data_IF_297795216157
#
_entry.id   IF_297795216157
#
_cell.length_a   1.000
_cell.length_b   1.000
_cell.length_c   1.000
_cell.angle_alpha   90.00
_cell.angle_beta   90.00
_cell.angle_gamma   90.00
#
_symmetry.space_group_name_H-M   'P 1'
#
loop_
_entity.id
_entity.type
_entity.pdbx_description
1 polymer ?
#
# COMPACT_ATOMS: atom_id res chain seq x y z
N UNK A 1 19.49 10.93 22.05
CA UNK A 1 17.89 10.80 22.00
C UNK A 1 17.92 10.94 20.48
N UNK A 2 17.08 9.94 19.36
CA UNK A 2 16.98 10.74 18.38
C UNK A 2 15.83 11.68 18.03
N UNK A 3 16.22 12.66 17.42
CA UNK A 3 14.97 13.72 16.75
C UNK A 3 13.61 13.70 15.69
N UNK A 4 12.66 14.30 15.84
CA UNK A 4 11.77 13.53 15.05
C UNK A 4 12.12 13.72 13.74
N UNK A 5 12.69 14.34 13.13
CA UNK A 5 13.62 15.17 11.65
C UNK A 5 14.58 14.08 11.36
N UNK A 6 15.29 13.20 12.46
CA UNK A 6 16.00 12.16 12.11
C UNK A 6 15.22 11.20 11.57
N UNK A 7 14.40 10.85 12.46
CA UNK A 7 13.18 9.59 11.89
C UNK A 7 12.50 9.79 11.05
N UNK A 8 11.91 11.11 10.63
CA UNK A 8 11.01 11.45 9.38
C UNK A 8 12.03 11.51 8.22
N UNK A 9 13.64 11.57 8.46
CA UNK A 9 14.38 11.19 6.79
C UNK A 9 14.61 9.62 6.71
N UNK A 10 14.00 8.63 7.85
CA UNK A 10 14.82 7.33 7.95
C UNK A 10 13.78 6.79 6.42
N UNK A 11 14.81 5.88 5.59
CA UNK A 11 14.10 5.23 4.45
C UNK A 11 12.55 4.25 5.15
N UNK A 12 11.60 4.40 4.24
CA UNK A 12 9.72 3.62 4.69
C UNK A 12 10.24 2.81 3.43
N UNK A 13 9.71 1.14 4.05
CA UNK A 13 9.69 0.22 3.48
C UNK A 13 8.30 0.17 3.01
N UNK A 14 8.38 0.02 1.34
CA UNK A 14 6.89 -0.01 0.48
C UNK A 14 6.42 -1.15 -0.07
N UNK A 15 5.44 -1.69 0.10
CA UNK A 15 5.30 -3.40 -0.40
C UNK A 15 3.74 -2.99 -1.43
N UNK A 16 4.04 -3.64 -2.63
CA UNK A 16 3.20 -3.14 -3.96
C UNK A 16 2.50 -4.65 -3.91
N UNK A 17 1.23 -4.57 -3.87
CA UNK A 17 0.21 -6.01 -4.29
C UNK A 17 -0.84 -5.63 -5.15
N UNK A 18 -1.15 -6.35 -6.23
CA UNK A 18 -1.55 -6.15 -7.28
C UNK A 18 -1.42 -7.72 -8.45
N UNK A 19 -2.36 -8.10 -8.94
CA UNK A 19 -2.64 -8.97 -9.87
C UNK A 19 -2.20 -8.62 -10.99
N UNK A 20 -1.98 -7.41 -11.56
CA UNK A 20 -1.42 -6.66 -12.89
C UNK A 20 0.22 -6.62 -12.47
N UNK A 21 0.65 -7.17 -13.12
CA UNK A 21 2.48 -6.94 -13.66
C UNK A 21 2.45 -5.80 -13.99
N UNK A 22 1.88 -5.21 -14.88
CA UNK A 22 1.95 -3.96 -15.24
C UNK A 22 1.43 -2.49 -14.53
N UNK A 23 0.19 -2.83 -13.61
CA UNK A 23 0.16 -2.21 -12.69
C UNK A 23 1.44 -1.83 -11.95
N UNK A 24 2.33 -3.12 -11.14
CA UNK A 24 3.06 -3.43 -9.99
C UNK A 24 4.34 -2.27 -10.31
N UNK A 25 4.96 -2.33 -11.90
CA UNK A 25 5.60 -1.99 -12.31
C UNK A 25 5.35 -0.34 -12.69
N UNK A 26 4.44 0.07 -13.13
CA UNK A 26 3.79 1.25 -13.19
C UNK A 26 4.02 1.53 -11.62
N UNK A 27 3.56 1.14 -10.42
CA UNK A 27 3.61 2.29 -9.20
C UNK A 27 5.06 1.86 -8.71
N UNK A 28 6.16 0.73 -9.28
CA UNK A 28 7.51 0.73 -8.60
C UNK A 28 8.09 1.81 -9.64
N UNK A 29 7.99 2.17 -10.81
CA UNK A 29 8.62 3.62 -11.35
C UNK A 29 8.42 4.48 -11.40
N UNK A 30 6.64 4.64 -11.49
CA UNK A 30 5.98 6.40 -11.01
C UNK A 30 6.44 6.29 -9.57
N UNK A 31 6.33 6.16 -8.95
CA UNK A 31 6.73 6.73 -7.03
C UNK A 31 7.79 7.59 -7.20
N UNK A 32 7.74 9.00 -6.71
CA UNK A 32 8.82 9.73 -6.76
C UNK A 32 9.22 9.93 -4.87
N UNK A 33 8.77 9.44 -4.38
CA UNK A 33 9.01 9.88 -2.67
C UNK A 33 10.27 9.34 -2.76
N UNK A 34 11.04 9.90 -2.74
CA UNK A 34 12.41 9.37 -2.46
C UNK A 34 12.59 8.67 -0.85
N UNK A 35 11.84 8.86 -0.16
CA UNK A 35 12.25 7.88 1.19
C UNK A 35 11.47 6.75 1.41
N UNK A 36 10.83 6.73 -0.02
CA UNK A 36 9.94 5.18 0.15
C UNK A 36 10.95 4.28 -0.58
N UNK A 37 11.33 3.32 -0.74
CA UNK A 37 12.20 1.93 -0.94
C UNK A 37 11.21 0.61 -1.48
N UNK A 38 11.16 0.58 -2.66
CA UNK A 38 10.14 -0.61 -2.54
C UNK A 38 11.25 -2.13 -2.25
N UNK A 39 10.40 -2.85 -1.46
CA UNK A 39 11.22 -3.76 -0.68
C UNK A 39 10.70 -5.39 -1.09
N UNK A 40 9.14 -5.21 -1.84
CA UNK A 40 8.87 -5.85 -2.75
C UNK A 40 7.33 -6.01 -3.26
N UNK A 41 7.50 -7.25 -4.14
CA UNK A 41 5.97 -7.03 -4.56
C UNK A 41 5.16 -8.47 -4.67
N UNK A 42 3.92 -8.35 -4.59
CA UNK A 42 3.34 -9.48 -4.29
C UNK A 42 2.01 -9.74 -5.51
N UNK A 43 1.86 -10.35 -6.33
CA UNK A 43 0.20 -10.82 -7.12
C UNK A 43 -0.86 -10.73 -6.62
N UNK A 44 -0.78 -11.81 -5.27
CA UNK A 44 -2.28 -12.08 -4.83
C UNK A 44 -2.10 -11.60 -2.80
N UNK A 45 -3.12 -11.98 -2.25
CA UNK A 45 -2.95 -11.87 -0.73
C UNK A 45 -2.24 -12.92 0.08
N UNK A 46 -2.34 -14.04 -0.71
CA UNK A 46 -1.69 -14.99 0.11
C UNK A 46 -0.07 -14.62 -0.05
N UNK A 47 0.42 -14.36 -1.30
CA UNK A 47 2.15 -14.12 -1.28
C UNK A 47 2.26 -12.45 -0.37
N UNK A 48 1.08 -11.67 -0.53
CA UNK A 48 1.05 -10.36 0.13
C UNK A 48 1.23 -10.62 1.79
N UNK A 49 1.06 -11.52 2.31
CA UNK A 49 0.66 -11.68 3.90
C UNK A 49 2.28 -12.60 3.97
N UNK A 50 2.76 -13.44 3.37
CA UNK A 50 3.90 -13.89 3.39
C UNK A 50 4.83 -12.94 2.94
N UNK A 51 5.49 -12.30 1.97
CA UNK A 51 6.30 -10.76 2.00
C UNK A 51 6.12 -9.90 2.92
N UNK A 52 4.85 -9.63 3.83
CA UNK A 52 4.88 -8.46 4.88
C UNK A 52 5.47 -8.78 6.10
N UNK A 53 4.94 -10.61 6.30
CA UNK A 53 5.53 -11.06 7.56
C UNK A 53 7.01 -11.28 7.25
N UNK A 54 8.11 -11.19 6.32
CA UNK A 54 9.34 -11.23 6.14
C UNK A 54 10.14 -9.80 6.09
N UNK A 55 9.34 -8.85 5.39
CA UNK A 55 10.00 -7.83 5.65
C UNK A 55 9.26 -6.32 6.13
N UNK A 56 8.28 -6.54 6.62
CA UNK A 56 7.52 -5.82 7.50
C UNK A 56 7.17 -3.88 6.86
N UNK A 57 6.81 -4.09 6.25
CA UNK A 57 6.65 -2.78 5.57
C UNK A 57 6.19 -2.04 6.31
N UNK A 58 5.65 -0.57 5.59
CA UNK A 58 5.63 0.59 6.43
C UNK A 58 4.24 0.93 5.50
N UNK A 59 4.34 0.76 4.43
CA UNK A 59 3.12 1.29 3.73
C UNK A 59 3.07 0.60 3.04
N UNK A 60 1.90 -0.06 2.24
CA UNK A 60 1.17 -1.21 1.28
C UNK A 60 0.31 -0.29 0.62
N UNK A 61 0.71 -0.57 -1.15
CA UNK A 61 -0.52 -0.37 -1.78
C UNK A 61 -1.17 -1.46 -2.19
N UNK A 62 -2.60 -1.38 -2.35
CA UNK A 62 -3.06 -2.80 -2.43
C UNK A 62 -4.15 -2.50 -2.75
N UNK A 63 -4.08 -3.57 -4.04
CA UNK A 63 -5.32 -4.02 -4.73
C UNK A 63 -6.44 -4.87 -4.24
N UNK A 64 -7.57 -4.56 -4.80
CA UNK A 64 -9.16 -4.87 -3.28
C UNK A 64 -9.31 -6.44 -4.46
N UNK A 65 -9.08 -6.21 -5.77
CA UNK A 65 -10.01 -7.82 -6.76
C UNK A 65 -8.54 -8.72 -6.95
N UNK A 66 -8.16 -9.85 -6.09
CA UNK A 66 -6.94 -10.70 -6.32
C UNK A 66 -7.61 -11.81 -6.12
N UNK A 67 -6.93 -12.98 -6.80
CA UNK A 67 -7.08 -14.43 -6.99
C UNK A 67 -6.73 -14.86 -5.44
N UNK A 68 -7.29 -16.22 -5.03
CA UNK A 68 -7.25 -16.59 -3.48
C UNK A 68 -7.74 -16.03 -2.29
N UNK A 69 -6.90 -14.68 -1.91
CA UNK A 69 -7.36 -13.50 -1.17
C UNK A 69 -7.72 -12.32 -1.08
N UNK A 70 -9.34 -11.99 -1.52
CA UNK A 70 -9.51 -10.35 -1.93
C UNK A 70 -8.82 -9.62 -1.04
N UNK A 71 -8.70 -8.41 -1.09
CA UNK A 71 -7.76 -7.08 -0.76
C UNK A 71 -8.38 -6.59 0.28
N UNK A 72 -9.65 -6.83 0.99
CA UNK A 72 -9.73 -6.54 1.95
C UNK A 72 -9.80 -7.15 2.79
N UNK A 73 -10.09 -8.47 2.81
CA UNK A 73 -9.34 -10.05 3.84
C UNK A 73 -7.96 -9.16 4.00
N UNK A 74 -7.39 -9.20 3.04
CA UNK A 74 -5.65 -9.19 2.91
C UNK A 74 -5.68 -7.37 4.18
N UNK A 75 -6.19 -6.56 4.04
CA UNK A 75 -5.61 -5.35 4.43
C UNK A 75 -6.03 -5.85 6.10
N UNK A 76 -6.82 -6.90 6.36
CA UNK A 76 -7.35 -6.71 7.96
C UNK A 76 -6.36 -7.49 8.30
N UNK A 77 -5.69 -8.91 7.32
CA UNK A 77 -4.26 -9.77 7.83
C UNK A 77 -3.12 -8.36 8.31
N UNK A 78 -2.86 -7.32 7.41
CA UNK A 78 -1.63 -6.80 7.55
C UNK A 78 -2.07 -5.91 8.87
N UNK A 79 -3.07 -5.20 8.44
CA UNK A 79 -3.52 -4.75 10.45
C UNK A 79 -3.41 -5.00 10.96
N UNK A 80 -3.73 -6.35 11.72
CA UNK A 80 -3.47 -7.32 12.40
C UNK A 80 -2.00 -7.78 13.04
N UNK A 81 -1.61 -7.69 12.01
CA UNK A 81 0.53 -8.05 12.66
C UNK A 81 1.13 -6.72 12.47
N UNK A 82 0.66 -5.27 11.93
CA UNK A 82 1.39 -4.28 12.19
C UNK A 82 0.50 -3.09 12.05
N UNK A 83 0.24 -2.77 13.31
CA UNK A 83 -1.18 -1.58 13.55
C UNK A 83 -1.10 -0.61 13.07
N UNK A 84 0.54 -0.14 12.73
CA UNK A 84 0.76 1.20 12.38
C UNK A 84 1.03 1.18 10.99
N UNK A 85 1.25 0.59 10.02
CA UNK A 85 0.89 0.06 8.65
C UNK A 85 0.14 1.46 7.90
N UNK A 86 0.63 1.60 6.86
CA UNK A 86 -0.04 2.22 6.18
C UNK A 86 -0.60 1.86 5.13
N UNK A 87 -1.93 2.03 4.50
CA UNK A 87 -2.39 0.79 3.16
C UNK A 87 -3.00 1.98 2.53
N UNK A 88 -2.76 1.92 1.18
CA UNK A 88 -3.07 2.89 0.22
C UNK A 88 -3.96 1.90 -0.84
N UNK A 89 -5.18 2.09 -0.81
CA UNK A 89 -5.68 0.99 -1.81
C UNK A 89 -5.97 1.55 -3.29
N UNK A 90 -5.70 0.82 -4.01
CA UNK A 90 -5.74 1.03 -5.41
C UNK A 90 -6.37 -0.09 -5.91
N UNK A 91 -7.69 0.70 -6.71
CA UNK A 91 -8.49 -0.22 -7.53
C UNK A 91 -9.35 0.83 -8.30
N UNK A 92 -10.24 -0.14 -8.91
CA UNK A 92 -11.20 0.10 -9.85
C UNK A 92 -12.25 1.50 -9.19
N UNK A 93 -12.84 2.00 -9.80
CA UNK A 93 -13.65 3.14 -9.81
C UNK A 93 -15.39 2.35 -9.24
N UNK A 94 -15.35 0.88 -9.74
CA UNK A 94 -16.61 -0.12 -9.58
C UNK A 94 -16.02 -0.29 -8.24
N UNK A 95 -15.23 -0.24 -7.68
CA UNK A 95 -14.96 -1.08 -6.61
C UNK A 95 -15.25 -0.31 -5.34
N UNK A 96 -15.41 0.68 -5.39
CA UNK A 96 -15.87 2.01 -4.58
C UNK A 96 -16.38 1.32 -2.92
N UNK A 97 -17.31 0.78 -3.06
CA UNK A 97 -17.96 0.02 -2.06
C UNK A 97 -17.25 -1.05 -1.50
N UNK A 98 -16.07 -1.90 -1.95
CA UNK A 98 -14.93 -2.31 -1.02
C UNK A 98 -13.99 -1.56 -0.89
N UNK A 99 -13.81 -0.42 -1.42
CA UNK A 99 -12.85 0.03 -1.01
C UNK A 99 -13.61 0.86 0.64
N UNK A 100 -14.43 1.14 0.60
CA UNK A 100 -14.95 1.57 2.04
C UNK A 100 -15.04 0.06 3.29
N UNK A 101 -15.19 -0.75 2.74
CA UNK A 101 -15.25 -1.72 3.39
C UNK A 101 -13.73 -1.85 3.88
N UNK A 102 -12.64 -1.87 2.83
CA UNK A 102 -11.36 -1.83 3.26
C UNK A 102 -10.97 -0.72 4.35
N UNK A 103 -11.77 0.56 3.92
CA UNK A 103 -11.45 1.24 4.82
C UNK A 103 -11.28 1.07 6.55
N UNK A 104 -12.94 0.50 6.71
CA UNK A 104 -13.25 0.33 8.11
C UNK A 104 -12.33 -1.02 8.52
N UNK A 105 -11.49 -1.60 7.33
CA UNK A 105 -10.52 -2.66 8.35
C UNK A 105 -9.51 -1.88 8.70
N UNK A 106 -9.48 -0.84 8.02
CA UNK A 106 -7.79 0.05 9.01
C UNK A 106 -6.98 0.00 7.26
N UNK A 107 -7.95 0.23 6.24
CA UNK A 107 -6.69 0.70 5.51
C UNK A 107 -7.29 2.26 5.59
N UNK A 108 -6.06 3.06 5.28
CA UNK A 108 -5.46 4.43 5.04
C UNK A 108 -5.99 5.89 4.02
N UNK A 109 -6.58 4.91 2.83
CA UNK A 109 -6.40 5.84 1.87
C UNK A 109 -7.09 5.01 0.57
N UNK A 110 -7.50 5.99 -0.53
CA UNK A 110 -7.97 5.30 -1.61
C UNK A 110 -7.48 5.98 -3.14
N UNK A 111 -7.04 5.28 -3.71
CA UNK A 111 -6.35 5.74 -5.32
C UNK A 111 -7.18 5.33 -6.49
N UNK A 112 -7.61 5.37 -7.41
CA UNK A 112 -8.84 5.04 -7.96
C UNK A 112 -7.88 4.69 -9.48
N UNK A 113 -7.73 3.65 -10.23
CA UNK A 113 -7.88 3.24 -11.63
C UNK A 113 -8.34 3.78 -12.51
N UNK A 114 -7.72 4.29 -13.64
CA UNK A 114 -6.63 4.60 -13.55
C UNK A 114 -6.07 5.94 -13.48
N UNK A 115 -4.89 5.87 -12.88
CA UNK A 115 -4.32 7.28 -11.91
C UNK A 115 -3.41 7.40 -13.17
N UNK A 116 -2.79 8.88 -13.19
CA UNK A 116 -1.64 9.17 -13.09
C UNK A 116 -0.13 9.57 -12.27
N UNK A 117 0.96 9.98 -12.67
CA UNK A 117 1.70 9.55 -11.75
C UNK A 117 1.65 10.56 -10.45
N UNK A 118 1.09 11.85 -11.10
CA UNK A 118 1.09 12.85 -10.12
C UNK A 118 0.12 12.46 -9.19
N UNK A 119 -1.43 11.77 -9.41
CA UNK A 119 -2.12 11.12 -8.24
C UNK A 119 -1.45 9.96 -7.69
N UNK A 120 -1.09 9.36 -7.99
CA UNK A 120 0.06 8.59 -7.25
C UNK A 120 0.74 8.75 -6.32
N UNK A 121 1.86 9.90 -6.77
CA UNK A 121 2.68 10.38 -5.84
C UNK A 121 1.56 11.19 -4.64
N UNK A 122 0.24 11.97 -4.81
CA UNK A 122 0.22 12.61 -3.93
C UNK A 122 -1.15 11.94 -3.19
N UNK A 123 -1.30 10.91 -3.20
CA UNK A 123 -1.67 10.14 -2.75
C UNK A 123 -1.16 9.26 -1.64
N UNK A 124 0.40 9.18 -1.91
CA UNK A 124 1.55 8.29 -1.33
C UNK A 124 1.91 9.25 -0.23
N UNK A 125 2.08 10.73 -0.68
CA UNK A 125 2.52 11.64 0.27
C UNK A 125 1.26 11.86 1.33
N UNK A 126 -0.28 12.31 1.13
CA UNK A 126 -1.20 12.42 1.66
C UNK A 126 -1.03 11.14 2.70
N UNK A 127 -1.11 9.97 2.69
CA UNK A 127 -0.76 8.56 3.35
C UNK A 127 0.35 8.88 4.13
N UNK A 128 1.56 9.39 3.86
CA UNK A 128 2.88 9.50 4.90
C UNK A 128 3.11 10.71 5.41
N UNK A 129 1.82 11.68 5.42
CA UNK A 129 1.36 12.94 6.36
C UNK A 129 0.71 12.50 8.04
N UNK A 130 0.43 11.25 7.80
CA UNK A 130 0.57 10.29 8.83
C UNK A 130 1.12 9.83 9.98
N UNK A 131 2.21 10.46 9.40
CA UNK A 131 3.64 9.66 10.10
C UNK A 131 4.54 10.12 11.27
#
# INVERSE_FOLDING_TARGET
MMDARADAESPLKLMIVDDSNIIRRRIERSQQIARLQVVGAASNGREAVELFRRTQPDVVTMDLTMPEMDGVECVGQLVAMKADVLILVVSALADKATAVEAIARGANGFLCKPFTDRQLNDALADLLSEV
#
